data_IF_231847631472
#
_entry.id   IF_231847631472
#
_cell.length_a   1.000
_cell.length_b   1.000
_cell.length_c   1.000
_cell.angle_alpha   90.00
_cell.angle_beta   90.00
_cell.angle_gamma   90.00
#
_symmetry.space_group_name_H-M   'P 1'
#
loop_
_entity.id
_entity.type
_entity.pdbx_description
1 polymer ?
#
# COMPACT_ATOMS: atom_id res chain seq x y z
N UNK A 1 102.98 23.61 -19.82
CA UNK A 1 102.86 24.81 -19.97
C UNK A 1 101.99 25.07 -21.16
N UNK A 2 100.53 26.10 -21.30
CA UNK A 2 100.67 27.14 -22.13
C UNK A 2 100.23 27.27 -23.24
N UNK A 3 99.71 26.83 -24.38
CA UNK A 3 97.96 27.74 -24.83
C UNK A 3 98.57 28.23 -25.43
N UNK A 4 97.55 28.04 -27.02
CA UNK A 4 96.61 29.19 -27.29
C UNK A 4 95.59 28.71 -28.12
N UNK A 5 94.76 29.39 -28.68
CA UNK A 5 93.51 28.71 -29.18
C UNK A 5 92.59 29.48 -30.35
N UNK A 6 92.45 28.96 -31.43
CA UNK A 6 91.38 29.82 -32.51
C UNK A 6 91.65 29.81 -33.81
N UNK A 7 90.64 29.84 -34.86
CA UNK A 7 89.31 29.49 -34.65
C UNK A 7 88.58 29.21 -36.22
N UNK A 8 87.45 28.24 -36.56
CA UNK A 8 87.04 28.39 -37.72
C UNK A 8 85.64 28.62 -37.23
N UNK A 9 84.36 28.77 -38.77
CA UNK A 9 83.09 29.58 -38.27
C UNK A 9 81.93 27.94 -39.10
N UNK A 10 81.34 28.87 -38.77
CA UNK A 10 79.65 27.21 -38.71
C UNK A 10 79.25 26.88 -39.88
N UNK A 11 78.65 25.69 -40.16
CA UNK A 11 78.14 25.38 -40.93
C UNK A 11 76.45 26.28 -41.89
N UNK A 12 75.79 25.23 -42.72
CA UNK A 12 74.50 26.00 -43.49
C UNK A 12 74.05 24.67 -44.05
N UNK A 13 72.69 24.73 -44.66
CA UNK A 13 72.01 23.73 -44.33
C UNK A 13 70.64 23.60 -45.27
N UNK A 14 70.01 22.52 -46.35
CA UNK A 14 69.04 22.55 -47.12
C UNK A 14 68.84 23.91 -48.40
N UNK A 15 67.87 23.10 -49.53
CA UNK A 15 66.48 23.58 -50.58
C UNK A 15 66.70 24.58 -51.05
N UNK A 16 65.86 24.73 -51.89
CA UNK A 16 64.70 24.13 -52.38
C UNK A 16 64.47 23.31 -53.73
N UNK A 17 63.51 23.02 -55.11
CA UNK A 17 61.65 23.42 -54.48
C UNK A 17 61.33 22.54 -55.40
N UNK A 18 59.55 23.18 -55.48
CA UNK A 18 58.50 22.51 -56.54
C UNK A 18 57.93 23.25 -56.98
N UNK A 19 57.54 23.17 -58.11
CA UNK A 19 55.70 23.23 -58.56
C UNK A 19 55.26 22.28 -59.54
N UNK A 20 53.72 22.11 -60.09
CA UNK A 20 52.64 22.79 -59.65
C UNK A 20 51.79 21.74 -60.22
N UNK A 21 50.20 21.02 -59.30
CA UNK A 21 49.03 22.13 -59.21
C UNK A 21 48.11 21.82 -60.50
N UNK A 22 47.09 20.89 -60.37
CA UNK A 22 45.93 21.27 -60.80
C UNK A 22 44.85 20.32 -59.91
N UNK A 23 43.37 20.21 -59.57
CA UNK A 23 42.63 21.28 -58.59
C UNK A 23 40.89 21.00 -58.90
N UNK A 24 41.00 19.95 -58.33
CA UNK A 24 39.37 19.81 -58.19
C UNK A 24 38.82 19.42 -56.67
N UNK A 25 38.20 19.79 -56.10
CA UNK A 25 37.68 19.81 -55.12
C UNK A 25 36.03 18.53 -54.35
N UNK A 26 37.52 17.83 -53.69
CA UNK A 26 36.47 16.81 -52.47
C UNK A 26 36.70 17.26 -51.16
N UNK A 27 35.65 18.13 -50.62
CA UNK A 27 35.50 18.42 -49.14
C UNK A 27 35.09 16.94 -48.50
N UNK A 28 35.46 15.83 -48.70
CA UNK A 28 35.25 14.99 -47.12
C UNK A 28 36.21 15.10 -46.17
N UNK A 29 35.51 16.32 -45.92
CA UNK A 29 35.83 16.70 -44.17
C UNK A 29 35.18 15.02 -43.73
N UNK A 30 36.21 14.58 -43.02
CA UNK A 30 36.09 13.10 -42.06
C UNK A 30 35.34 13.99 -41.16
N UNK A 31 33.94 13.20 -41.58
CA UNK A 31 32.92 13.57 -40.19
C UNK A 31 33.68 12.25 -39.23
N UNK A 32 34.19 13.08 -38.01
CA UNK A 32 33.73 12.22 -37.13
C UNK A 32 32.44 12.15 -36.62
N UNK A 33 32.04 10.78 -36.95
CA UNK A 33 30.25 10.67 -36.10
C UNK A 33 30.79 10.75 -34.94
N UNK A 34 30.85 11.36 -34.03
CA UNK A 34 30.80 11.24 -32.79
C UNK A 34 29.28 10.43 -32.05
N UNK A 35 29.07 9.64 -32.97
CA UNK A 35 27.93 8.89 -32.19
C UNK A 35 28.17 8.19 -31.21
N UNK A 36 27.34 8.29 -30.08
CA UNK A 36 27.42 7.84 -28.98
C UNK A 36 27.21 6.37 -28.96
N UNK A 37 28.56 5.97 -28.49
CA UNK A 37 28.21 4.30 -28.64
C UNK A 37 27.15 3.65 -27.86
N UNK A 38 26.49 2.97 -28.29
CA UNK A 38 25.22 2.26 -27.63
C UNK A 38 25.88 1.60 -26.03
N UNK A 39 27.32 1.40 -25.77
CA UNK A 39 27.93 0.81 -24.71
C UNK A 39 27.60 2.15 -23.55
N UNK A 40 28.12 3.70 -24.82
CA UNK A 40 27.90 4.46 -23.76
C UNK A 40 26.53 5.12 -22.92
N UNK A 41 25.48 5.30 -24.41
CA UNK A 41 24.18 5.35 -23.94
C UNK A 41 23.76 4.33 -22.67
N UNK A 42 24.19 3.52 -22.75
CA UNK A 42 23.54 2.29 -21.62
C UNK A 42 24.49 2.84 -20.66
N UNK A 43 25.95 3.09 -20.54
CA UNK A 43 26.84 3.81 -19.52
C UNK A 43 25.76 5.14 -19.10
N UNK A 44 25.67 6.02 -19.41
CA UNK A 44 24.90 7.45 -19.11
C UNK A 44 23.61 7.12 -18.81
N UNK A 45 22.77 6.16 -18.93
CA UNK A 45 21.27 5.65 -18.99
C UNK A 45 21.70 4.93 -17.28
N UNK A 46 22.61 4.17 -17.36
CA UNK A 46 22.56 3.33 -15.96
C UNK A 46 23.11 4.31 -14.81
N UNK A 47 24.13 4.81 -15.05
CA UNK A 47 24.83 6.24 -14.19
C UNK A 47 23.97 7.02 -13.84
N UNK A 48 22.96 7.47 -14.65
CA UNK A 48 21.66 8.21 -13.96
C UNK A 48 20.81 7.73 -13.47
N UNK A 49 20.15 6.61 -13.65
CA UNK A 49 19.72 5.74 -12.88
C UNK A 49 19.93 5.32 -11.90
N UNK A 50 21.50 5.17 -11.18
CA UNK A 50 22.03 4.66 -10.21
C UNK A 50 22.00 6.12 -9.27
N UNK A 51 22.21 7.36 -9.74
CA UNK A 51 22.34 8.63 -9.49
C UNK A 51 21.01 9.10 -8.80
N UNK A 52 19.73 9.28 -9.52
CA UNK A 52 19.24 9.43 -9.14
C UNK A 52 17.97 8.63 -8.00
N UNK A 53 18.44 6.95 -8.04
CA UNK A 53 17.82 6.48 -7.16
C UNK A 53 18.59 6.38 -6.02
N UNK A 54 19.56 6.71 -5.56
CA UNK A 54 20.81 7.18 -5.14
C UNK A 54 20.46 8.65 -4.16
N UNK A 55 19.89 9.58 -5.08
CA UNK A 55 19.49 10.89 -4.45
C UNK A 55 18.08 10.37 -4.38
N UNK A 56 17.56 9.94 -4.71
CA UNK A 56 15.74 9.72 -3.81
C UNK A 56 16.43 8.62 -2.66
N UNK A 57 17.44 8.33 -1.81
CA UNK A 57 17.77 7.36 -0.88
C UNK A 57 17.76 8.52 0.11
N UNK A 58 18.70 9.33 -0.71
CA UNK A 58 19.03 10.26 0.42
C UNK A 58 18.31 11.46 0.84
N UNK A 59 17.34 11.99 -0.42
CA UNK A 59 16.41 13.29 0.42
C UNK A 59 15.31 12.30 0.88
N UNK A 60 14.59 11.18 0.81
CA UNK A 60 13.94 10.41 1.20
C UNK A 60 14.19 9.83 2.78
N UNK A 61 15.49 9.88 3.60
CA UNK A 61 15.80 10.11 4.35
C UNK A 61 15.46 8.58 4.58
N UNK A 62 16.23 7.72 3.85
CA UNK A 62 16.76 6.31 3.65
C UNK A 62 15.60 5.51 3.28
N UNK A 63 14.15 6.06 3.04
CA UNK A 63 13.07 5.17 3.10
C UNK A 63 12.70 4.64 1.92
N UNK A 64 13.20 4.72 0.40
CA UNK A 64 13.16 4.39 -0.44
C UNK A 64 13.95 4.54 -1.61
N UNK A 65 14.44 3.88 -2.69
CA UNK A 65 15.07 3.83 -3.92
C UNK A 65 14.54 4.15 -5.26
N UNK A 66 13.30 3.79 -5.31
CA UNK A 66 12.23 3.92 -6.29
C UNK A 66 11.23 4.97 -6.22
N UNK A 67 11.20 6.30 -5.65
CA UNK A 67 10.90 7.28 -5.53
C UNK A 67 9.43 7.02 -4.73
N UNK A 68 9.49 6.82 -3.99
CA UNK A 68 8.06 6.63 -3.04
C UNK A 68 7.64 4.93 -2.99
N UNK A 69 7.88 4.55 -4.22
CA UNK A 69 7.26 3.11 -4.78
C UNK A 69 8.07 1.96 -3.27
N UNK A 70 7.36 1.20 -2.69
CA UNK A 70 7.34 0.39 -1.99
C UNK A 70 6.54 -0.71 -1.88
N UNK A 71 7.03 -1.53 -2.99
CA UNK A 71 5.58 -2.93 -3.95
C UNK A 71 6.25 -3.91 -2.69
N UNK A 72 5.20 -4.82 -2.04
CA UNK A 72 5.35 -5.70 -0.92
C UNK A 72 6.37 -6.62 -1.04
N UNK A 73 6.96 -7.32 -2.48
CA UNK A 73 8.20 -8.42 -2.40
C UNK A 73 9.58 -7.19 -2.22
N UNK A 74 9.57 -6.09 -2.35
CA UNK A 74 11.05 -5.47 -1.61
C UNK A 74 10.83 -5.40 -0.12
N UNK A 75 9.77 -5.64 0.77
CA UNK A 75 10.28 -5.86 2.09
C UNK A 75 10.47 -7.28 2.40
N UNK A 76 11.44 -8.10 2.70
CA UNK A 76 12.64 -9.01 2.86
C UNK A 76 11.19 -9.73 4.04
N UNK A 77 11.06 -9.11 5.56
CA UNK A 77 10.30 -10.07 6.08
C UNK A 77 8.89 -10.37 5.31
N UNK A 78 8.29 -9.57 4.57
CA UNK A 78 7.05 -10.12 3.60
C UNK A 78 7.09 -11.48 2.99
N UNK A 79 8.42 -11.00 2.09
CA UNK A 79 8.51 -12.15 1.28
C UNK A 79 9.28 -13.14 1.98
N UNK A 80 9.81 -13.14 3.06
CA UNK A 80 10.29 -14.51 3.85
C UNK A 80 9.03 -15.40 4.38
N UNK A 81 7.76 -14.21 5.24
CA UNK A 81 5.97 -14.99 5.44
C UNK A 81 5.57 -15.46 4.48
N UNK A 82 5.55 -14.77 3.00
CA UNK A 82 5.24 -15.11 1.87
C UNK A 82 5.67 -16.86 1.35
N UNK A 83 7.25 -16.94 1.64
CA UNK A 83 7.71 -18.31 1.14
C UNK A 83 7.19 -19.35 2.86
N UNK A 84 6.69 -18.41 3.40
CA UNK A 84 6.71 -19.73 4.81
C UNK A 84 5.30 -20.32 4.78
N UNK A 85 4.61 -19.43 4.38
CA UNK A 85 3.02 -19.85 4.28
C UNK A 85 1.79 -19.33 4.99
N UNK A 86 0.51 -19.63 4.73
CA UNK A 86 -0.26 -18.99 5.79
C UNK A 86 -0.11 -19.41 7.04
N UNK A 87 0.04 -18.29 8.32
CA UNK A 87 -0.06 -18.13 9.70
C UNK A 87 -1.86 -18.56 9.98
N UNK A 88 -1.81 -19.41 11.14
CA UNK A 88 -2.92 -19.37 12.80
C UNK A 88 -2.94 -18.77 13.72
N UNK A 89 -3.49 -17.87 13.99
CA UNK A 89 -3.46 -17.07 15.67
C UNK A 89 -4.24 -17.23 16.06
N UNK A 90 -4.17 -17.61 17.42
CA UNK A 90 -5.32 -16.97 18.50
C UNK A 90 -5.78 -15.70 18.70
N UNK A 91 -6.66 -15.31 19.16
CA UNK A 91 -6.90 -14.39 19.74
C UNK A 91 -6.13 -13.66 20.26
N UNK A 92 -5.06 -14.39 21.28
CA UNK A 92 -4.21 -13.85 22.20
C UNK A 92 -2.82 -13.58 21.56
N UNK A 93 -2.37 -14.67 20.15
CA UNK A 93 -1.35 -14.19 19.81
C UNK A 93 -1.51 -12.82 19.00
N UNK A 94 -2.72 -13.08 18.66
CA UNK A 94 -2.57 -11.58 17.33
C UNK A 94 -2.59 -10.57 17.96
N UNK A 95 -3.05 -10.48 19.66
CA UNK A 95 -2.90 -9.22 20.17
C UNK A 95 -1.17 -8.85 20.56
N UNK A 96 -0.22 -9.72 20.60
CA UNK A 96 1.13 -9.49 20.29
C UNK A 96 1.18 -8.44 19.38
N UNK A 97 0.51 -8.54 18.03
CA UNK A 97 0.89 -8.21 16.62
C UNK A 97 0.46 -6.67 16.68
N UNK A 98 0.23 -5.74 17.95
CA UNK A 98 -0.96 -4.75 18.12
C UNK A 98 0.50 -3.02 17.36
N UNK A 99 1.54 -3.22 17.42
CA UNK A 99 2.96 -2.64 17.23
C UNK A 99 3.63 -1.76 18.41
N UNK A 100 3.29 -2.40 19.41
CA UNK A 100 4.07 -1.51 20.78
C UNK A 100 5.24 -2.33 20.74
N UNK A 101 5.33 -3.45 20.25
CA UNK A 101 6.66 -4.23 20.03
C UNK A 101 7.33 -3.74 18.72
N UNK A 102 8.38 -2.57 18.48
CA UNK A 102 9.27 -2.55 17.33
C UNK A 102 9.61 -3.58 16.11
N UNK A 103 10.15 -5.06 16.64
CA UNK A 103 10.53 -6.07 16.56
C UNK A 103 9.33 -6.98 15.53
N UNK A 104 7.83 -6.81 16.31
CA UNK A 104 6.91 -7.59 15.46
C UNK A 104 6.27 -6.51 14.44
N UNK A 105 5.94 -7.65 13.35
CA UNK A 105 5.08 -6.93 12.31
C UNK A 105 3.97 -5.92 13.40
N UNK A 106 2.75 -5.18 12.32
CA UNK A 106 1.33 -5.01 12.61
C UNK A 106 0.66 -5.57 11.91
N UNK A 107 -0.37 -6.37 12.68
CA UNK A 107 -1.30 -7.29 12.17
C UNK A 107 -2.89 -6.99 12.56
N UNK A 108 -3.92 -7.03 11.88
CA UNK A 108 -5.34 -6.63 11.57
C UNK A 108 -5.89 -7.65 11.05
N UNK A 109 -7.09 -8.18 12.09
CA UNK A 109 -7.79 -9.19 11.02
C UNK A 109 -9.01 -8.85 11.03
N UNK A 110 -9.55 -8.96 9.42
CA UNK A 110 -11.38 -9.05 8.85
C UNK A 110 -11.58 -9.99 8.35
N UNK A 111 -12.90 -10.57 9.23
CA UNK A 111 -13.52 -11.72 8.67
C UNK A 111 -12.81 -12.96 8.91
N UNK A 112 -12.26 -12.92 9.96
CA UNK A 112 -10.88 -13.68 10.46
C UNK A 112 -9.97 -14.13 9.65
N UNK A 113 -9.64 -13.45 8.39
CA UNK A 113 -8.42 -13.40 7.84
C UNK A 113 -7.64 -12.26 8.56
N UNK A 114 -6.28 -12.22 8.64
CA UNK A 114 -5.28 -11.59 9.13
C UNK A 114 -4.01 -10.92 7.75
N UNK A 115 -3.99 -9.79 8.11
CA UNK A 115 -4.12 -8.48 6.95
C UNK A 115 -2.11 -8.37 7.73
N UNK A 116 -1.05 -7.95 7.09
CA UNK A 116 -0.28 -7.37 7.05
C UNK A 116 -0.01 -6.00 7.07
N UNK A 117 -0.43 -5.03 8.32
CA UNK A 117 -0.76 -3.26 7.65
C UNK A 117 0.97 -2.77 8.19
N UNK A 118 2.01 -3.29 8.49
CA UNK A 118 3.15 -2.57 8.68
C UNK A 118 3.94 -1.50 7.89
N UNK A 119 3.39 -1.49 6.81
CA UNK A 119 3.59 -0.98 5.68
C UNK A 119 3.06 0.62 5.58
N UNK A 120 1.58 0.84 7.11
CA UNK A 120 1.95 2.26 7.17
C UNK A 120 1.79 2.57 8.84
N UNK A 121 2.96 2.56 9.23
CA UNK A 121 2.92 2.57 10.82
C UNK A 121 2.48 4.03 11.30
N UNK A 122 2.30 4.89 10.36
CA UNK A 122 2.06 6.17 10.84
C UNK A 122 0.09 6.32 11.15
N UNK A 123 -0.35 5.27 10.53
CA UNK A 123 -1.74 5.10 10.53
C UNK A 123 -2.08 3.80 11.71
N UNK A 124 -1.08 2.51 11.56
CA UNK A 124 -1.76 0.98 12.31
C UNK A 124 -0.88 1.38 13.54
N UNK A 125 0.09 1.82 13.34
CA UNK A 125 1.25 1.61 14.94
C UNK A 125 1.18 2.57 15.89
N UNK A 126 1.69 2.83 16.91
CA UNK A 126 1.52 2.90 18.33
C UNK A 126 1.33 4.67 18.21
N UNK A 127 0.29 5.24 18.99
CA UNK A 127 -0.54 6.88 18.46
C UNK A 127 -0.67 6.96 17.24
N UNK A 128 -1.06 6.18 15.87
CA UNK A 128 -1.80 6.11 15.13
C UNK A 128 -3.30 6.18 15.47
N UNK A 129 -3.91 6.79 13.85
CA UNK A 129 -5.58 6.87 14.32
C UNK A 129 -6.09 5.92 14.52
N UNK A 130 -5.58 4.57 13.78
CA UNK A 130 -6.43 3.47 13.44
C UNK A 130 -5.62 2.13 14.39
N UNK A 131 -4.54 2.49 15.46
CA UNK A 131 -3.56 1.77 16.17
C UNK A 131 -5.07 0.67 16.63
N UNK A 132 -5.80 1.14 17.22
CA UNK A 132 -6.69 0.37 18.31
C UNK A 132 -7.20 -0.86 17.57
N UNK A 133 -7.28 -0.85 16.04
CA UNK A 133 -7.72 -2.43 15.40
C UNK A 133 -6.59 -3.46 15.62
N UNK A 134 -5.54 -3.13 15.54
CA UNK A 134 -4.38 -3.59 15.12
C UNK A 134 -4.60 -4.59 16.48
N UNK A 135 -3.87 -5.90 16.18
CA UNK A 135 -3.96 -7.01 17.24
C UNK A 135 -5.11 -7.56 17.62
N UNK A 136 -6.37 -7.12 16.65
CA UNK A 136 -7.47 -8.16 16.86
C UNK A 136 -8.46 -8.17 15.84
N UNK A 137 -9.07 -9.04 15.73
CA UNK A 137 -10.73 -8.93 14.71
C UNK A 137 -11.25 -7.48 14.68
N UNK A 138 -10.95 -6.75 13.93
CA UNK A 138 -12.00 -5.69 14.46
C UNK A 138 -13.50 -5.47 13.37
N UNK A 139 -13.81 -6.56 12.76
CA UNK A 139 -14.89 -6.98 11.21
C UNK A 139 -16.07 -6.21 11.95
N UNK A 140 -16.74 -6.23 13.73
CA UNK A 140 -17.52 -5.38 13.96
C UNK A 140 -17.52 -3.92 13.64
N UNK A 141 -16.76 -3.39 14.37
CA UNK A 141 -16.22 -1.67 13.95
C UNK A 141 -16.29 -1.41 12.60
N UNK A 142 -15.55 -2.28 11.90
CA UNK A 142 -15.55 -2.20 10.85
C UNK A 142 -16.90 -1.98 9.60
N UNK A 143 -18.02 -2.69 10.16
CA UNK A 143 -19.56 -2.66 9.51
C UNK A 143 -20.28 -1.30 10.38
N UNK A 144 -20.13 -1.43 11.91
CA UNK A 144 -20.78 -0.49 12.36
C UNK A 144 -20.15 0.95 12.59
N UNK A 145 -19.35 1.06 11.99
CA UNK A 145 -18.56 2.50 12.48
C UNK A 145 -18.22 2.52 13.69
N UNK A 146 -18.57 2.19 14.84
CA UNK A 146 -17.92 2.38 16.27
C UNK A 146 -16.35 2.01 16.58
N UNK A 147 -15.58 2.58 16.42
CA UNK A 147 -14.11 2.55 15.76
C UNK A 147 -13.46 1.89 17.08
N UNK A 148 -13.94 2.41 18.57
CA UNK A 148 -13.43 2.34 19.59
C UNK A 148 -14.32 1.36 20.52
N UNK A 149 -15.44 0.83 19.94
CA UNK A 149 -16.31 0.18 20.96
C UNK A 149 -16.55 -1.43 20.33
N UNK A 150 -16.44 -1.72 19.20
CA UNK A 150 -17.01 -2.76 18.49
C UNK A 150 -15.76 -3.64 18.30
N UNK A 151 -14.46 -3.78 18.65
CA UNK A 151 -13.37 -4.39 18.34
C UNK A 151 -13.39 -5.75 18.50
N UNK A 152 -14.60 -6.47 18.06
CA UNK A 152 -14.54 -7.91 17.53
C UNK A 152 -14.80 -8.51 16.23
N UNK A 153 -15.02 -9.66 16.55
CA UNK A 153 -15.29 -10.38 15.47
C UNK A 153 -17.08 -10.82 15.25
N UNK A 154 -17.52 -10.49 16.36
CA UNK A 154 -18.98 -10.92 16.96
C UNK A 154 -20.07 -10.29 15.92
N UNK A 155 -20.86 -10.14 14.74
CA UNK A 155 -21.60 -9.70 14.12
C UNK A 155 -22.73 -10.13 14.83
N UNK A 156 -23.48 -10.74 15.97
CA UNK A 156 -24.80 -10.43 16.12
C UNK A 156 -25.11 -9.57 16.80
N UNK A 157 -26.74 -9.48 16.17
CA UNK A 157 -27.12 -7.81 16.42
C UNK A 157 -26.88 -6.35 15.32
N UNK A 158 -25.40 -6.52 14.41
CA UNK A 158 -25.35 -5.92 14.28
C UNK A 158 -26.26 -6.09 12.65
N UNK A 159 -26.98 -6.46 12.14
CA UNK A 159 -28.26 -6.37 11.46
C UNK A 159 -29.42 -5.84 11.83
N UNK A 160 -29.47 -5.17 13.18
CA UNK A 160 -30.44 -4.12 13.64
C UNK A 160 -30.12 -2.61 13.07
N UNK A 161 -28.95 -2.34 12.71
CA UNK A 161 -28.34 -1.35 12.28
C UNK A 161 -29.01 -0.77 10.58
N UNK A 162 -29.01 -2.23 10.07
CA UNK A 162 -29.45 -2.27 8.54
C UNK A 162 -31.11 -2.19 8.42
N UNK A 163 -31.61 -2.69 9.87
CA UNK A 163 -33.24 -2.95 9.78
C UNK A 163 -33.94 -1.69 10.01
N UNK A 164 -34.77 -1.01 8.85
CA UNK A 164 -35.51 -0.04 9.10
C UNK A 164 -36.66 0.43 9.96
N UNK A 165 -36.40 1.69 10.28
CA UNK A 165 -37.86 2.14 11.06
C UNK A 165 -38.58 2.45 10.53
N UNK A 166 -39.88 1.57 11.12
CA UNK A 166 -41.38 1.84 10.76
C UNK A 166 -41.49 3.05 11.07
N UNK A 167 -42.69 3.83 10.71
CA UNK A 167 -43.25 4.72 11.42
C UNK A 167 -44.49 4.00 12.22
N UNK A 168 -45.20 5.12 13.47
CA UNK A 168 -46.05 4.43 14.47
C UNK A 168 -47.22 4.00 13.73
N UNK A 169 -47.75 5.23 12.84
CA UNK A 169 -48.95 5.16 11.80
C UNK A 169 -48.94 3.93 10.98
N UNK A 170 -47.78 3.85 10.08
CA UNK A 170 -48.04 2.67 9.19
C UNK A 170 -48.18 1.06 9.88
N UNK A 171 -47.32 0.97 11.41
CA UNK A 171 -47.72 -0.03 12.37
C UNK A 171 -49.05 -0.06 12.83
N UNK A 172 -49.51 0.94 12.76
CA UNK A 172 -51.29 1.00 13.38
C UNK A 172 -52.04 0.13 12.35
N UNK A 173 -51.71 0.39 10.98
CA UNK A 173 -52.58 -0.36 9.75
C UNK A 173 -52.73 -1.62 9.61
N UNK A 174 -51.52 -1.77 10.04
CA UNK A 174 -50.83 -3.53 9.68
C UNK A 174 -51.47 -4.60 10.72
N UNK A 175 -51.96 -6.18 10.04
CA UNK A 175 -52.36 -7.51 11.10
C UNK A 175 -50.75 -7.38 11.61
N UNK A 176 -51.15 -8.32 12.86
CA UNK A 176 -49.76 -8.93 13.63
C UNK A 176 -49.09 -9.98 12.73
N UNK A 177 -49.83 -10.89 11.58
CA UNK A 177 -49.05 -11.18 10.50
C UNK A 177 -48.34 -10.61 9.46
N UNK A 178 -48.86 -9.48 8.70
CA UNK A 178 -47.89 -8.65 8.33
C UNK A 178 -46.71 -8.14 9.32
N UNK A 179 -46.55 -7.48 10.01
CA UNK A 179 -45.60 -6.98 11.01
C UNK A 179 -44.27 -8.10 10.86
N UNK A 180 -44.88 -9.30 11.21
CA UNK A 180 -44.14 -10.38 11.39
C UNK A 180 -43.44 -11.12 10.06
N UNK A 181 -43.82 -10.79 9.00
CA UNK A 181 -43.64 -11.31 7.95
C UNK A 181 -42.36 -10.02 7.43
N UNK A 182 -43.23 -8.67 7.40
CA UNK A 182 -42.30 -7.50 7.22
C UNK A 182 -41.04 -7.81 7.85
N UNK A 183 -41.12 -7.82 9.08
CA UNK A 183 -39.48 -8.06 10.38
C UNK A 183 -39.06 -8.99 9.69
N UNK A 184 -39.35 -9.65 9.02
CA UNK A 184 -38.33 -11.34 8.81
C UNK A 184 -38.12 -10.88 7.42
N UNK A 185 -38.23 -10.27 6.64
CA UNK A 185 -37.97 -9.79 5.31
C UNK A 185 -36.70 -8.70 5.56
N UNK A 186 -36.89 -7.74 6.49
CA UNK A 186 -36.13 -6.92 6.73
C UNK A 186 -34.75 -7.55 7.34
N UNK A 187 -35.06 -8.53 8.54
CA UNK A 187 -33.96 -8.99 8.98
C UNK A 187 -32.77 -9.62 8.20
N UNK A 188 -33.81 -10.32 6.86
CA UNK A 188 -33.28 -11.18 6.16
C UNK A 188 -32.09 -10.29 4.94
N UNK A 189 -33.12 -8.84 4.82
CA UNK A 189 -32.17 -7.78 3.83
C UNK A 189 -30.86 -7.81 4.29
N UNK A 190 -31.37 -6.96 6.02
CA UNK A 190 -30.36 -6.56 6.90
C UNK A 190 -29.18 -7.22 6.89
N UNK A 191 -28.94 -8.70 7.20
CA UNK A 191 -28.16 -9.80 7.07
C UNK A 191 -27.08 -9.69 5.57
N UNK A 192 -27.70 -9.67 4.71
CA UNK A 192 -27.22 -9.48 3.09
C UNK A 192 -27.04 -7.95 3.25
N UNK A 193 -27.08 -7.01 3.96
CA UNK A 193 -26.37 -5.93 4.20
C UNK A 193 -25.10 -6.41 5.01
N UNK A 194 -25.04 -6.30 5.85
CA UNK A 194 -23.90 -6.89 7.12
C UNK A 194 -23.35 -7.75 6.13
N UNK A 195 -23.04 -9.01 5.65
CA UNK A 195 -22.43 -9.66 5.17
C UNK A 195 -21.58 -8.59 3.84
N UNK A 196 -22.80 -8.33 2.75
CA UNK A 196 -21.36 -6.79 1.77
C UNK A 196 -20.67 -6.25 2.13
N UNK A 197 -21.43 -5.51 3.73
CA UNK A 197 -20.11 -4.76 4.68
C UNK A 197 -18.92 -5.45 4.62
N UNK A 198 -18.83 -6.39 5.11
CA UNK A 198 -17.79 -7.51 5.30
C UNK A 198 -17.08 -7.67 4.52
N UNK A 199 -18.07 -8.44 3.17
CA UNK A 199 -16.94 -8.27 2.18
C UNK A 199 -16.44 -7.48 1.44
N UNK A 200 -17.05 -5.87 1.86
CA UNK A 200 -16.14 -4.82 1.27
C UNK A 200 -15.18 -4.52 1.63
N UNK A 201 -15.08 -4.79 3.19
CA UNK A 201 -13.61 -4.19 4.09
C UNK A 201 -12.28 -5.52 3.51
N UNK A 202 -13.54 -6.93 3.72
CA UNK A 202 -12.22 -7.98 3.15
C UNK A 202 -11.37 -7.70 2.12
N UNK A 203 -12.51 -7.59 0.97
CA UNK A 203 -11.86 -7.38 -0.53
C UNK A 203 -10.87 -5.70 -0.80
N UNK A 204 -11.34 -4.40 0.35
CA UNK A 204 -10.10 -3.79 0.14
C UNK A 204 -9.09 -4.56 1.00
N UNK A 205 -8.67 -4.87 2.21
CA UNK A 205 -7.59 -5.17 2.70
C UNK A 205 -6.82 -6.13 1.79
N UNK A 206 -7.46 -7.10 1.14
CA UNK A 206 -6.98 -8.55 0.27
C UNK A 206 -6.57 -8.32 -1.00
N UNK A 207 -7.15 -7.06 -1.65
CA UNK A 207 -6.93 -6.28 -2.68
C UNK A 207 -5.92 -5.02 -2.50
N UNK A 208 -5.28 -4.66 -1.26
CA UNK A 208 -4.92 -2.98 -1.35
C UNK A 208 -3.27 -3.57 -1.89
N UNK A 209 -2.76 -2.29 -1.94
CA UNK A 209 -1.28 -2.15 -3.20
C UNK A 209 -0.22 -2.30 -2.24
N UNK A 210 -0.41 -2.05 -0.90
CA UNK A 210 0.10 -2.17 0.66
C UNK A 210 0.44 -3.28 1.51
N UNK A 211 -0.81 -3.77 1.80
CA UNK A 211 -1.48 -4.97 2.61
C UNK A 211 -1.77 -6.37 2.12
N UNK A 212 -1.16 -7.00 2.72
CA UNK A 212 -1.45 -8.52 2.38
C UNK A 212 -2.26 -9.63 3.53
N UNK A 213 -2.99 -10.80 3.32
CA UNK A 213 -3.10 -11.69 3.77
C UNK A 213 -2.44 -12.58 4.41
N UNK A 214 -1.64 -12.78 6.09
CA UNK A 214 -0.59 -13.28 6.22
C UNK A 214 -0.88 -14.89 6.74
N UNK A 215 -2.05 -14.71 6.95
CA UNK A 215 -2.93 -15.83 7.36
C UNK A 215 -4.51 -15.78 7.95
N UNK A 216 -4.84 -16.66 9.01
CA UNK A 216 -6.19 -16.11 9.49
C UNK A 216 -5.96 -16.55 11.18
N UNK A 217 -7.30 -16.15 11.74
CA UNK A 217 -7.37 -16.51 13.12
C UNK A 217 -8.27 -17.68 13.30
N UNK A 218 -7.73 -18.86 14.62
CA UNK A 218 -8.05 -19.65 14.91
C UNK A 218 -8.28 -19.55 16.04
N UNK A 219 -9.86 -20.22 16.47
CA UNK A 219 -10.25 -20.41 17.99
C UNK A 219 -10.92 -19.14 18.40
N UNK A 220 -11.80 -18.77 17.58
CA UNK A 220 -12.74 -17.63 17.34
C UNK A 220 -13.82 -17.97 18.31
N UNK A 221 -13.76 -17.76 19.97
CA UNK A 221 -15.00 -18.23 20.92
C UNK A 221 -15.94 -16.84 20.70
N UNK A 222 -17.20 -16.91 20.36
CA UNK A 222 -18.09 -16.56 20.34
C UNK A 222 -18.19 -16.25 22.14
N UNK A 223 -18.87 -14.63 22.25
CA UNK A 223 -19.04 -14.18 23.91
C UNK A 223 -20.69 -14.87 23.92
N UNK A 224 -20.89 -15.29 25.58
CA UNK A 224 -21.81 -16.03 25.62
C UNK A 224 -23.30 -14.61 26.01
N UNK A 225 -22.64 -13.92 26.18
CA UNK A 225 -24.11 -12.70 26.27
C UNK A 225 -23.36 -11.36 24.30
N UNK A 226 -24.77 -11.61 24.03
CA UNK A 226 -24.62 -10.49 22.63
C UNK A 226 -24.65 -9.50 22.75
N UNK A 227 -23.28 -8.30 22.64
CA UNK A 227 -23.06 -7.40 22.50
C UNK A 227 -24.10 -6.22 21.58
N UNK A 228 -24.53 -5.34 22.23
CA UNK A 228 -25.61 -3.95 21.65
C UNK A 228 -24.96 -3.45 21.03
N UNK A 229 -26.17 -2.88 20.03
CA UNK A 229 -25.08 -2.14 19.03
C UNK A 229 -25.27 -0.50 19.84
N UNK A 230 -23.61 0.13 19.55
CA UNK A 230 -23.41 1.14 19.96
C UNK A 230 -24.45 2.59 19.43
N UNK A 231 -24.25 3.30 20.04
CA UNK A 231 -25.17 4.51 19.66
C UNK A 231 -24.87 5.26 18.29
N UNK A 232 -24.29 5.47 17.53
CA UNK A 232 -23.63 5.92 15.98
C UNK A 232 -24.74 4.78 15.45
N UNK A 233 -24.45 3.49 14.97
CA UNK A 233 -25.52 2.53 14.51
C UNK A 233 -26.61 2.32 15.02
N UNK A 234 -26.88 2.89 16.21
CA UNK A 234 -28.35 2.98 16.38
C UNK A 234 -29.23 4.00 15.23
N UNK A 235 -27.79 5.37 15.25
CA UNK A 235 -28.86 6.45 14.98
C UNK A 235 -28.79 6.24 13.37
N UNK A 236 -27.65 5.27 12.97
CA UNK A 236 -27.77 5.36 10.97
C UNK A 236 -28.65 4.65 10.80
N UNK A 237 -29.96 3.91 11.37
CA UNK A 237 -30.63 3.13 11.06
C UNK A 237 -31.94 3.45 10.20
N UNK A 238 -32.14 3.40 8.48
CA UNK A 238 -32.98 4.23 7.67
C UNK A 238 -34.01 4.42 7.98
N UNK A 239 -34.86 4.97 7.67
CA UNK A 239 -36.36 5.41 8.17
C UNK A 239 -37.19 4.70 7.15
N UNK A 240 -37.82 4.40 7.21
CA UNK A 240 -38.71 3.20 6.00
C UNK A 240 -39.43 4.44 4.73
N UNK A 241 -39.64 5.67 5.51
CA UNK A 241 -40.39 6.93 4.57
C UNK A 241 -39.47 7.41 3.73
N UNK A 242 -38.06 7.45 4.36
CA UNK A 242 -37.00 7.76 3.32
C UNK A 242 -36.64 6.92 2.53
N UNK A 243 -37.02 6.33 2.32
CA UNK A 243 -36.64 4.81 1.50
C UNK A 243 -37.92 4.92 0.43
N UNK A 244 -39.14 4.74 0.73
CA UNK A 244 -40.40 5.42 -0.46
C UNK A 244 -39.92 6.17 -0.88
N UNK A 245 -38.82 7.77 -0.38
CA UNK A 245 -38.75 9.30 -1.53
C UNK A 245 -37.95 8.97 -2.13
N UNK A 246 -37.06 7.50 -2.12
CA UNK A 246 -35.85 7.60 -3.54
C UNK A 246 -35.90 6.58 -4.33
N UNK A 247 -37.15 5.93 -4.58
CA UNK A 247 -38.01 5.19 -5.80
C UNK A 247 -38.80 5.73 -6.19
#
# INVERSE_FOLDING_TARGET
MSSLRQRQVPASNNEPSTPKQNAQKTKSRHEKKTGLSVLDIIRVVVTLIVASCGLSYYMTSTESVLWGYRPWFTRWPVLVRYLQGPLSLTPEQLALYNGSDSALPIYLAINGSVFDVSANPLVYGPGGHYNFFTGKDATRAFVTGCFQEDQTHDLRGVEEMFMPLDEEAELKTLSSGEKKIRREQDRRLARTSVQKQVQHWENFFRNHQKYFEVGKVVGLEVPEEQRELCQAAKQQRPKRSNMKKGN
#
